data_IF_574408364729
#
_entry.id   IF_574408364729
#
_cell.length_a   1.000
_cell.length_b   1.000
_cell.length_c   1.000
_cell.angle_alpha   90.00
_cell.angle_beta   90.00
_cell.angle_gamma   90.00
#
_symmetry.space_group_name_H-M   'P 1'
#
loop_
_entity.id
_entity.type
_entity.pdbx_description
1 polymer ?
#
# COMPACT_ATOMS: atom_id res chain seq x y z
N UNK A 1 0.52 -5.29 -8.60
CA UNK A 1 -0.59 -4.59 -8.63
C UNK A 1 -1.55 -5.07 -9.91
N UNK A 2 -1.10 -5.39 -11.11
CA UNK A 2 -1.65 -6.03 -12.39
C UNK A 2 -3.31 -7.00 -12.27
N UNK A 3 -2.87 -7.50 -11.31
CA UNK A 3 -4.01 -8.43 -11.16
C UNK A 3 -5.13 -7.68 -10.34
N UNK A 4 -4.79 -6.52 -9.74
CA UNK A 4 -5.94 -6.35 -8.63
C UNK A 4 -7.38 -5.44 -9.25
N UNK A 5 -7.67 -5.18 -10.89
CA UNK A 5 -8.87 -4.89 -11.08
C UNK A 5 -9.26 -3.65 -10.88
N UNK A 6 -8.12 -2.69 -10.79
CA UNK A 6 -8.93 -1.25 -9.57
C UNK A 6 -10.00 -0.92 -11.01
N UNK A 7 -11.23 -0.53 -10.50
CA UNK A 7 -11.75 0.40 -11.06
C UNK A 7 -11.17 1.21 -11.75
N UNK A 8 -11.67 2.46 -12.82
CA UNK A 8 -11.22 3.93 -13.09
C UNK A 8 -12.11 4.46 -12.27
N UNK A 9 -11.32 5.52 -11.60
CA UNK A 9 -11.87 6.84 -10.58
C UNK A 9 -11.98 6.40 -9.17
N UNK A 10 -10.82 5.45 -8.86
CA UNK A 10 -10.72 5.14 -7.57
C UNK A 10 -9.51 5.82 -7.38
N UNK A 11 -9.93 6.99 -6.26
CA UNK A 11 -8.65 8.04 -5.92
C UNK A 11 -8.01 7.20 -4.41
N UNK A 12 -8.62 6.39 -3.48
CA UNK A 12 -7.95 6.46 -2.50
C UNK A 12 -7.88 4.53 -2.40
N UNK A 13 -6.72 3.56 -1.75
CA UNK A 13 -6.84 2.41 -1.76
C UNK A 13 -6.25 2.40 -0.05
N UNK A 14 -6.92 1.50 0.47
CA UNK A 14 -6.50 0.94 2.07
C UNK A 14 -5.86 -0.64 1.92
N UNK A 15 -4.73 -0.50 2.07
CA UNK A 15 -3.74 -2.13 2.26
C UNK A 15 -4.25 -2.51 3.82
N UNK A 16 -4.92 -3.16 3.68
CA UNK A 16 -4.83 -4.51 5.18
C UNK A 16 -3.76 -4.96 4.96
N UNK A 17 -3.15 -5.05 6.77
CA UNK A 17 -2.18 -5.63 6.46
C UNK A 17 -1.75 -6.58 8.24
N UNK A 18 -1.02 -6.93 8.80
CA UNK A 18 -0.84 -7.13 9.93
C UNK A 18 -0.42 -6.33 10.88
N UNK A 19 0.51 -5.34 10.60
CA UNK A 19 1.39 -4.12 11.04
C UNK A 19 0.89 -3.86 12.20
N UNK A 20 -0.47 -3.54 12.20
CA UNK A 20 -1.00 -3.15 13.83
C UNK A 20 -0.99 -4.02 14.72
N UNK A 21 -1.23 -5.01 14.13
CA UNK A 21 -1.64 -6.54 15.03
C UNK A 21 -0.09 -7.09 15.92
N UNK A 22 0.38 -7.15 15.00
CA UNK A 22 2.50 -7.49 15.07
C UNK A 22 2.79 -5.70 16.23
N UNK A 23 1.95 -4.78 16.28
CA UNK A 23 2.44 -3.42 16.62
C UNK A 23 4.02 -2.85 16.40
N UNK A 24 4.23 -3.18 14.98
CA UNK A 24 5.11 -2.76 13.91
C UNK A 24 5.51 -0.72 13.87
N UNK A 25 4.15 0.00 14.71
CA UNK A 25 4.74 1.14 14.81
C UNK A 25 5.47 1.48 15.82
N UNK A 26 6.43 0.62 16.28
CA UNK A 26 7.23 1.08 17.29
C UNK A 26 8.20 2.04 16.68
N UNK A 27 9.00 2.42 17.67
CA UNK A 27 10.12 3.38 17.22
C UNK A 27 11.22 3.08 16.91
N UNK A 28 11.70 1.26 17.09
CA UNK A 28 12.50 0.51 16.51
C UNK A 28 12.18 0.16 15.08
N UNK A 29 13.04 -0.04 14.02
CA UNK A 29 12.47 -0.39 12.79
C UNK A 29 12.72 -2.59 12.82
N UNK A 30 11.78 -2.62 12.48
CA UNK A 30 11.40 -3.61 12.46
C UNK A 30 11.22 -4.91 10.83
N UNK A 31 11.99 -5.50 9.94
CA UNK A 31 11.82 -6.19 8.65
C UNK A 31 10.92 -7.01 8.54
N UNK A 32 9.84 -6.81 9.44
CA UNK A 32 8.64 -8.21 9.18
C UNK A 32 7.77 -6.91 8.60
N UNK A 33 8.06 -5.27 8.66
CA UNK A 33 6.72 -4.06 8.15
C UNK A 33 6.32 -4.15 6.91
N UNK A 34 4.86 -4.59 6.67
CA UNK A 34 4.81 -4.54 5.20
C UNK A 34 4.81 -3.06 4.46
N UNK A 35 5.47 -2.83 4.04
CA UNK A 35 5.52 -1.26 2.60
C UNK A 35 4.89 -1.54 1.19
N UNK A 36 5.06 -0.75 0.45
CA UNK A 36 4.79 -0.49 -1.17
C UNK A 36 6.36 -0.59 -1.34
N UNK A 37 6.36 -1.46 -2.68
CA UNK A 37 7.99 -1.63 -3.22
C UNK A 37 7.51 -0.13 -4.47
N UNK A 38 8.64 0.48 -4.74
CA UNK A 38 8.93 1.16 -5.65
C UNK A 38 8.27 0.76 -6.88
N UNK A 39 8.15 -0.13 -7.26
CA UNK A 39 7.99 -0.65 -8.96
C UNK A 39 6.33 -0.76 -8.65
N UNK A 40 5.38 -1.24 -7.15
CA UNK A 40 4.36 -1.81 -7.40
C UNK A 40 3.92 0.12 -6.91
N UNK A 41 4.74 1.13 -6.07
CA UNK A 41 3.55 2.66 -6.15
C UNK A 41 3.69 2.89 -7.57
N UNK A 42 5.13 2.88 -8.53
CA UNK A 42 5.13 3.67 -9.77
C UNK A 42 4.22 3.20 -10.89
N UNK A 43 3.49 1.64 -10.45
CA UNK A 43 2.78 0.92 -11.27
C UNK A 43 1.08 1.82 -11.17
N UNK A 44 1.10 1.86 -9.75
CA UNK A 44 -0.32 2.41 -9.41
C UNK A 44 -0.51 3.89 -10.07
N UNK A 45 0.70 5.13 -10.01
CA UNK A 45 0.15 5.95 -10.11
C UNK A 45 0.56 5.83 -11.97
N UNK A 46 0.78 5.44 -12.66
CA UNK A 46 0.87 5.43 -14.08
C UNK A 46 -0.35 4.28 -14.54
N UNK A 47 -1.16 3.97 -14.27
CA UNK A 47 -2.18 2.76 -14.38
C UNK A 47 -3.34 3.07 -13.64
N UNK A 48 -3.91 3.92 -12.78
CA UNK A 48 -4.54 4.06 -12.11
C UNK A 48 -4.60 5.51 -11.52
N UNK A 49 -5.86 5.66 -11.39
CA UNK A 49 -6.38 7.17 -10.50
C UNK A 49 -6.37 7.38 -9.07
N UNK A 50 -5.61 6.79 -8.48
CA UNK A 50 -5.04 6.14 -6.85
C UNK A 50 -4.29 7.52 -6.59
N UNK A 51 -4.63 8.14 -5.52
CA UNK A 51 -3.86 9.24 -5.69
C UNK A 51 -3.12 9.22 -4.24
N UNK A 52 -3.69 8.57 -3.11
CA UNK A 52 -3.50 8.24 -2.14
C UNK A 52 -3.41 6.50 -1.42
N UNK A 53 -2.28 6.30 -1.40
CA UNK A 53 -2.51 4.77 -0.64
C UNK A 53 -1.76 4.64 0.68
N UNK A 54 -3.15 4.00 1.46
CA UNK A 54 -2.79 4.15 3.14
C UNK A 54 -2.59 2.81 3.24
N UNK A 55 -0.99 2.42 4.86
CA UNK A 55 -1.19 1.03 4.96
C UNK A 55 -1.45 1.15 6.19
N UNK A 56 -2.55 -0.24 6.74
CA UNK A 56 -2.94 -0.53 8.57
C UNK A 56 -1.56 -0.95 8.77
#
# INVERSE_FOLDING_TARGET
MKSLNIPRGVRRVLCRTLNTYMRLYQKEFDTSYVGFTEDGANWLVENTDIKLVGID
#
